data_IF_164692263013
#
_entry.id   IF_164692263013
#
_cell.length_a   1.000
_cell.length_b   1.000
_cell.length_c   1.000
_cell.angle_alpha   90.00
_cell.angle_beta   90.00
_cell.angle_gamma   90.00
#
_symmetry.space_group_name_H-M   'P 1'
#
loop_
_entity.id
_entity.type
_entity.pdbx_description
1 polymer ?
#
# COMPACT_ATOMS: atom_id res chain seq x y z
N UNK A 1 114.20 5.12 -136.53
CA UNK A 1 114.44 6.46 -136.22
C UNK A 1 113.60 6.64 -134.93
N UNK A 2 114.38 6.73 -133.90
CA UNK A 2 113.68 7.05 -132.32
C UNK A 2 113.52 8.08 -131.72
N UNK A 3 112.26 8.76 -131.03
CA UNK A 3 112.10 9.73 -130.59
C UNK A 3 111.05 9.46 -128.88
N UNK A 4 111.26 9.95 -127.88
CA UNK A 4 111.08 9.20 -126.75
C UNK A 4 109.88 10.22 -125.89
N UNK A 5 108.58 9.26 -124.75
CA UNK A 5 108.04 9.86 -124.14
C UNK A 5 108.18 11.09 -123.80
N UNK A 6 106.61 11.66 -123.55
CA UNK A 6 105.39 12.25 -122.56
C UNK A 6 104.99 12.08 -121.63
N UNK A 7 105.42 11.89 -119.72
CA UNK A 7 104.67 11.63 -118.60
C UNK A 7 103.81 12.34 -118.08
N UNK A 8 102.58 11.98 -117.94
CA UNK A 8 101.95 13.14 -116.83
C UNK A 8 100.92 12.41 -116.00
N UNK A 9 101.23 12.40 -114.55
CA UNK A 9 100.65 11.44 -113.49
C UNK A 9 99.31 12.36 -113.12
N UNK A 10 98.10 11.27 -113.12
CA UNK A 10 96.80 11.95 -112.86
C UNK A 10 96.97 11.69 -111.25
N UNK A 11 96.47 12.85 -110.40
CA UNK A 11 96.54 13.12 -109.15
C UNK A 11 95.33 12.45 -108.23
N UNK A 12 95.51 11.50 -107.33
CA UNK A 12 94.68 10.67 -106.87
C UNK A 12 94.07 11.82 -105.93
N UNK A 13 92.44 11.91 -106.47
CA UNK A 13 91.35 12.62 -106.08
C UNK A 13 90.51 11.50 -104.43
N UNK A 14 90.89 12.59 -103.37
CA UNK A 14 90.43 12.42 -102.08
C UNK A 14 88.95 12.90 -102.10
N UNK A 15 87.81 11.58 -102.47
CA UNK A 15 86.17 11.48 -102.07
C UNK A 15 86.27 12.14 -100.41
N UNK A 16 86.27 13.08 -99.99
CA UNK A 16 85.82 13.17 -98.54
C UNK A 16 84.01 13.55 -98.63
N UNK A 17 83.44 11.94 -98.52
CA UNK A 17 81.90 12.17 -98.20
C UNK A 17 81.97 12.04 -96.52
N UNK A 18 80.97 13.19 -96.22
CA UNK A 18 80.05 13.13 -95.35
C UNK A 18 79.17 12.38 -95.48
N UNK A 19 78.61 11.47 -94.52
CA UNK A 19 78.02 10.43 -94.73
C UNK A 19 76.77 11.35 -93.61
N UNK A 20 75.85 11.55 -94.51
CA UNK A 20 74.83 12.42 -93.76
C UNK A 20 74.22 11.34 -93.44
N UNK A 21 74.13 10.71 -91.99
CA UNK A 21 72.44 9.75 -91.18
C UNK A 21 71.46 11.12 -91.14
N UNK A 22 70.40 10.53 -91.61
CA UNK A 22 69.05 10.90 -91.80
C UNK A 22 69.24 12.45 -90.87
N UNK A 23 68.41 13.70 -92.15
CA UNK A 23 68.36 14.69 -91.29
C UNK A 23 67.43 14.72 -90.37
N UNK A 24 66.22 13.81 -90.57
CA UNK A 24 65.15 14.07 -89.69
C UNK A 24 64.81 12.14 -88.80
N UNK A 25 65.36 12.59 -87.62
CA UNK A 25 64.14 11.86 -87.03
C UNK A 25 62.89 12.18 -86.70
N UNK A 26 61.70 11.38 -86.50
CA UNK A 26 60.47 11.54 -86.16
C UNK A 26 60.00 11.02 -85.57
N UNK A 27 59.61 11.07 -83.95
CA UNK A 27 58.65 10.85 -82.96
C UNK A 27 57.26 9.87 -83.57
N UNK A 28 56.94 9.07 -83.31
CA UNK A 28 55.48 8.58 -83.27
C UNK A 28 54.72 9.11 -82.28
N UNK A 29 53.80 9.42 -82.29
CA UNK A 29 52.50 9.83 -81.34
C UNK A 29 52.76 9.18 -79.72
N UNK A 30 53.46 9.84 -79.36
CA UNK A 30 53.86 9.62 -77.80
C UNK A 30 55.14 9.46 -77.66
N UNK A 31 55.92 9.84 -78.36
CA UNK A 31 57.48 9.76 -78.31
C UNK A 31 57.15 11.39 -78.56
N UNK A 32 58.55 12.21 -78.20
CA UNK A 32 58.97 13.28 -77.95
C UNK A 32 60.48 12.88 -78.66
N UNK A 33 60.92 13.81 -79.51
CA UNK A 33 62.24 13.65 -79.70
C UNK A 33 63.15 14.55 -80.14
N UNK A 34 63.89 14.98 -78.87
CA UNK A 34 64.73 16.24 -78.62
C UNK A 34 66.05 16.04 -79.16
N UNK A 35 66.94 16.93 -80.09
CA UNK A 35 68.48 16.76 -80.04
C UNK A 35 69.13 17.77 -79.56
N UNK A 36 69.96 17.45 -78.02
CA UNK A 36 70.23 17.87 -77.90
C UNK A 36 71.96 17.35 -77.89
N UNK A 37 73.16 18.49 -78.20
CA UNK A 37 74.35 18.29 -77.92
C UNK A 37 74.77 17.03 -79.16
N UNK A 38 74.07 16.98 -80.10
CA UNK A 38 74.21 15.76 -81.01
C UNK A 38 73.59 14.42 -80.87
N UNK A 39 73.21 13.62 -79.89
CA UNK A 39 72.93 13.01 -79.50
C UNK A 39 70.60 13.28 -79.26
N UNK A 40 70.10 12.25 -80.11
CA UNK A 40 69.06 12.02 -80.55
C UNK A 40 68.72 11.49 -79.02
N UNK A 41 67.57 11.93 -78.20
CA UNK A 41 66.85 11.68 -77.38
C UNK A 41 65.37 11.29 -77.02
N UNK A 42 64.95 10.47 -76.87
CA UNK A 42 63.79 9.67 -77.38
C UNK A 42 62.94 9.21 -75.82
N UNK A 43 62.06 11.10 -75.38
CA UNK A 43 61.52 10.25 -74.52
C UNK A 43 59.64 9.97 -74.96
N UNK A 44 59.13 9.34 -73.89
CA UNK A 44 57.28 9.34 -74.09
C UNK A 44 56.91 10.38 -73.35
N UNK A 45 56.32 11.66 -74.24
CA UNK A 45 55.60 12.20 -73.72
C UNK A 45 54.21 11.39 -73.65
N UNK A 46 53.46 11.22 -72.36
CA UNK A 46 52.46 11.17 -72.14
C UNK A 46 51.01 11.92 -72.34
N UNK A 47 51.37 13.31 -72.79
CA UNK A 47 50.80 14.54 -72.87
C UNK A 47 49.99 13.98 -74.17
N UNK A 48 50.11 13.40 -75.33
CA UNK A 48 50.02 12.95 -77.21
C UNK A 48 48.77 11.59 -76.45
N UNK A 49 48.55 11.22 -75.38
CA UNK A 49 47.74 10.64 -74.76
C UNK A 49 46.33 10.78 -74.55
N UNK A 50 45.05 9.98 -75.35
CA UNK A 50 43.92 11.06 -74.88
C UNK A 50 43.69 10.29 -73.62
N UNK A 51 43.34 10.88 -72.29
CA UNK A 51 42.37 10.11 -70.99
C UNK A 51 41.68 9.60 -71.18
N UNK A 52 41.53 8.08 -71.00
CA UNK A 52 40.26 7.78 -70.92
C UNK A 52 39.02 7.26 -69.72
N UNK A 53 38.20 6.97 -70.03
CA UNK A 53 37.27 7.52 -68.82
C UNK A 53 36.83 5.75 -68.24
N UNK A 54 37.44 5.29 -68.59
CA UNK A 54 37.37 3.76 -67.98
C UNK A 54 38.46 2.57 -68.72
N UNK A 55 38.69 1.74 -67.97
CA UNK A 55 39.65 0.89 -68.18
C UNK A 55 39.24 -0.35 -69.69
N UNK A 56 40.23 -0.44 -70.19
CA UNK A 56 40.03 -1.33 -72.04
C UNK A 56 39.81 -2.34 -70.73
N UNK A 57 38.90 -3.76 -71.81
CA UNK A 57 38.59 -4.66 -71.05
C UNK A 57 39.70 -5.77 -71.43
N UNK A 58 40.58 -5.42 -72.35
CA UNK A 58 41.88 -6.75 -72.96
C UNK A 58 42.81 -6.20 -72.42
N UNK A 59 43.35 -4.83 -71.21
CA UNK A 59 44.17 -4.72 -70.98
C UNK A 59 44.78 -5.44 -69.94
N UNK A 60 45.86 -5.68 -69.50
CA UNK A 60 46.41 -6.55 -68.51
C UNK A 60 46.97 -5.35 -67.66
N UNK A 61 47.65 -4.26 -68.11
CA UNK A 61 48.95 -4.03 -67.00
C UNK A 61 48.60 -1.90 -67.69
N UNK A 62 48.50 -1.40 -66.71
CA UNK A 62 49.00 0.07 -66.74
C UNK A 62 49.89 0.56 -66.95
N UNK A 63 50.66 1.47 -67.27
CA UNK A 63 51.74 2.33 -67.25
C UNK A 63 51.62 3.45 -65.93
N UNK A 64 52.36 3.10 -64.85
CA UNK A 64 52.29 4.67 -63.78
C UNK A 64 53.64 4.54 -63.94
N UNK A 65 53.08 5.94 -63.86
CA UNK A 65 54.14 7.08 -63.69
C UNK A 65 54.83 7.86 -62.26
N UNK A 66 56.36 7.45 -61.81
CA UNK A 66 56.63 7.87 -60.61
C UNK A 66 56.98 9.04 -60.69
N UNK A 67 56.36 10.25 -60.39
CA UNK A 67 57.50 11.68 -60.17
C UNK A 67 58.66 11.87 -59.47
N UNK A 68 58.69 10.70 -58.86
CA UNK A 68 59.49 11.08 -57.48
C UNK A 68 60.89 10.79 -58.09
N UNK A 69 60.87 9.43 -58.78
CA UNK A 69 62.07 8.75 -59.23
C UNK A 69 61.96 9.15 -60.83
N UNK A 70 61.14 9.47 -61.47
CA UNK A 70 60.93 9.71 -62.80
C UNK A 70 60.99 8.51 -64.22
N UNK A 71 61.02 7.30 -63.07
CA UNK A 71 60.69 6.08 -63.74
C UNK A 71 59.49 5.91 -64.59
N UNK A 72 58.66 4.64 -65.10
CA UNK A 72 57.75 4.26 -65.50
C UNK A 72 57.50 2.86 -65.11
N UNK A 73 56.81 2.36 -64.17
CA UNK A 73 56.41 0.82 -63.77
C UNK A 73 54.90 0.30 -64.61
N UNK A 74 54.85 -1.19 -64.69
CA UNK A 74 53.79 -1.76 -64.88
C UNK A 74 52.96 -1.80 -63.62
N UNK A 75 52.07 -1.70 -63.39
CA UNK A 75 50.86 -2.07 -62.52
C UNK A 75 49.65 -3.26 -62.98
N UNK A 76 49.55 -4.15 -62.92
CA UNK A 76 48.40 -5.06 -62.96
C UNK A 76 47.00 -4.58 -62.45
N UNK A 77 46.76 -3.91 -64.10
CA UNK A 77 45.38 -3.27 -64.03
C UNK A 77 44.38 -4.10 -62.85
N UNK A 78 44.57 -5.15 -61.91
CA UNK A 78 43.96 -6.01 -60.97
C UNK A 78 43.82 -5.07 -59.73
N UNK A 79 44.69 -4.25 -59.56
CA UNK A 79 45.37 -3.60 -58.49
C UNK A 79 44.44 -2.49 -58.80
N UNK A 80 43.76 -1.63 -59.86
CA UNK A 80 43.65 -0.28 -59.89
C UNK A 80 41.98 -0.66 -59.94
N UNK A 81 41.28 -1.35 -59.32
CA UNK A 81 39.88 -1.68 -59.68
C UNK A 81 39.82 -3.18 -58.40
N UNK A 82 39.56 -3.00 -57.35
CA UNK A 82 39.44 -4.20 -56.68
C UNK A 82 37.79 -4.08 -56.92
N UNK A 83 36.81 -4.99 -57.52
CA UNK A 83 35.94 -4.91 -57.69
C UNK A 83 34.73 -5.08 -56.17
N UNK A 84 34.53 -3.72 -55.62
CA UNK A 84 34.25 -3.89 -54.78
C UNK A 84 32.60 -3.25 -55.09
N UNK A 85 31.45 -3.70 -55.25
CA UNK A 85 30.04 -3.32 -55.27
C UNK A 85 29.71 -2.51 -54.54
N UNK A 86 29.12 -1.48 -54.85
CA UNK A 86 28.41 -0.69 -53.83
C UNK A 86 27.40 -1.36 -52.47
N UNK A 87 27.35 -1.08 -51.54
CA UNK A 87 26.14 -1.47 -50.64
C UNK A 87 24.61 -1.66 -51.36
N UNK A 88 23.81 -2.54 -51.52
CA UNK A 88 22.21 -1.83 -51.85
C UNK A 88 21.72 -0.86 -51.35
N UNK A 89 21.13 0.23 -52.53
CA UNK A 89 21.18 0.95 -52.52
C UNK A 89 19.26 1.42 -51.87
N UNK A 90 19.00 0.69 -50.35
CA UNK A 90 17.88 0.33 -49.98
C UNK A 90 17.88 1.61 -48.35
N UNK A 91 18.69 2.07 -47.93
CA UNK A 91 18.62 2.83 -46.94
C UNK A 91 18.76 1.88 -45.53
N UNK A 92 19.22 1.07 -45.63
CA UNK A 92 20.30 0.41 -44.49
C UNK A 92 21.57 0.84 -44.15
N UNK A 93 22.03 0.56 -43.47
CA UNK A 93 23.81 0.49 -42.70
C UNK A 93 23.64 -0.85 -42.97
N UNK A 94 24.91 -1.49 -43.58
CA UNK A 94 25.75 -2.22 -44.27
C UNK A 94 26.95 -2.04 -43.50
N UNK A 95 27.54 -3.42 -43.41
CA UNK A 95 29.27 -3.56 -43.15
C UNK A 95 29.65 -4.53 -44.05
N UNK A 96 31.44 -4.65 -44.02
CA UNK A 96 31.57 -5.83 -45.24
C UNK A 96 31.72 -7.10 -43.77
N UNK A 97 31.16 -8.23 -44.74
CA UNK A 97 31.24 -9.74 -43.79
C UNK A 97 32.67 -9.58 -44.00
N UNK A 98 33.41 -9.89 -42.76
CA UNK A 98 34.65 -10.36 -42.86
C UNK A 98 34.69 -12.46 -42.84
N UNK A 99 33.86 -12.24 -44.21
CA UNK A 99 33.75 -14.38 -44.25
C UNK A 99 34.23 -14.25 -45.58
N UNK A 100 35.93 -15.22 -45.82
CA UNK A 100 36.50 -15.31 -46.20
C UNK A 100 35.97 -15.21 -47.54
N UNK A 101 36.67 -13.79 -48.48
CA UNK A 101 36.72 -13.97 -50.07
C UNK A 101 35.31 -13.73 -50.92
N UNK A 102 34.04 -13.59 -50.46
CA UNK A 102 33.09 -13.08 -51.30
C UNK A 102 32.86 -11.29 -51.45
N UNK A 103 33.51 -10.38 -50.41
CA UNK A 103 32.98 -9.18 -50.14
C UNK A 103 31.84 -8.87 -49.82
N UNK A 104 31.01 -9.30 -49.61
CA UNK A 104 29.59 -9.41 -49.67
C UNK A 104 29.12 -8.26 -48.41
N UNK A 105 28.01 -7.51 -48.94
CA UNK A 105 27.62 -6.52 -48.05
C UNK A 105 26.68 -7.25 -47.06
N UNK A 106 26.37 -7.26 -45.44
CA UNK A 106 25.78 -7.58 -44.25
C UNK A 106 25.05 -6.44 -43.60
N UNK A 107 23.76 -6.42 -43.15
CA UNK A 107 23.30 -5.40 -42.71
C UNK A 107 24.70 -5.12 -41.16
N UNK A 108 24.37 -4.18 -40.75
CA UNK A 108 25.19 -3.97 -39.51
C UNK A 108 24.45 -4.40 -38.44
N UNK A 109 22.82 -4.41 -38.38
CA UNK A 109 21.96 -4.54 -37.64
C UNK A 109 21.09 -5.33 -38.29
N UNK A 110 20.63 -7.00 -37.68
CA UNK A 110 19.52 -7.70 -38.33
C UNK A 110 18.43 -6.75 -37.99
N UNK A 111 17.25 -7.07 -39.60
CA UNK A 111 15.67 -7.17 -39.15
C UNK A 111 15.41 -7.82 -38.38
N UNK A 112 15.84 -9.51 -38.33
CA UNK A 112 15.58 -10.41 -37.76
C UNK A 112 16.09 -10.62 -36.08
N UNK A 113 15.86 -10.09 -35.65
CA UNK A 113 16.87 -9.64 -34.22
C UNK A 113 18.97 -9.53 -34.42
N UNK A 114 19.29 -9.22 -32.88
CA UNK A 114 21.07 -9.11 -33.29
C UNK A 114 21.06 -9.57 -32.10
N UNK A 115 22.43 -10.10 -31.61
CA UNK A 115 23.44 -11.07 -31.16
C UNK A 115 24.17 -9.89 -30.22
N UNK A 116 24.26 -8.56 -29.22
CA UNK A 116 25.07 -8.07 -28.71
C UNK A 116 26.06 -9.04 -27.62
N UNK A 117 27.06 -8.95 -28.07
CA UNK A 117 27.87 -9.96 -26.40
C UNK A 117 28.82 -8.77 -25.55
N UNK A 118 28.57 -7.58 -25.47
CA UNK A 118 28.41 -6.45 -24.98
C UNK A 118 27.53 -5.67 -23.71
N UNK A 119 27.82 -4.87 -23.52
CA UNK A 119 26.82 -3.76 -22.96
C UNK A 119 25.99 -2.26 -24.01
N UNK A 120 24.82 -2.67 -24.34
CA UNK A 120 23.90 -1.83 -24.82
C UNK A 120 24.06 -0.63 -23.79
N UNK A 121 24.33 0.44 -24.53
CA UNK A 121 24.33 2.19 -24.11
C UNK A 121 23.24 3.26 -25.11
N UNK A 122 22.44 3.47 -24.38
CA UNK A 122 21.57 4.48 -25.46
C UNK A 122 21.76 5.99 -25.32
N UNK A 123 22.28 6.68 -25.25
CA UNK A 123 23.04 7.93 -25.20
C UNK A 123 22.16 9.37 -25.57
N UNK A 124 20.87 9.16 -25.47
CA UNK A 124 20.37 10.63 -25.92
C UNK A 124 20.05 11.59 -24.22
N UNK A 125 19.16 12.60 -24.60
CA UNK A 125 18.70 13.72 -23.85
C UNK A 125 17.32 12.47 -22.58
N UNK A 126 16.47 11.93 -23.94
CA UNK A 126 15.38 11.08 -23.32
C UNK A 126 15.71 9.60 -24.02
N UNK A 127 16.48 8.74 -23.23
CA UNK A 127 17.00 7.18 -23.76
C UNK A 127 15.63 6.49 -23.40
N UNK A 128 14.89 5.47 -24.76
CA UNK A 128 13.92 4.77 -24.60
C UNK A 128 14.14 3.58 -24.99
N UNK A 129 13.57 2.38 -24.50
CA UNK A 129 13.59 1.16 -24.76
C UNK A 129 12.12 0.79 -24.62
N UNK A 130 11.60 1.14 -26.55
CA UNK A 130 10.26 0.34 -26.66
C UNK A 130 10.10 -1.08 -27.12
N UNK A 131 9.43 -1.86 -26.56
CA UNK A 131 8.74 -2.78 -26.62
C UNK A 131 7.23 -3.01 -27.04
N UNK A 132 6.92 -3.26 -28.49
CA UNK A 132 5.97 -3.25 -28.73
C UNK A 132 5.45 -4.47 -29.61
N UNK A 133 3.49 -4.60 -29.49
CA UNK A 133 3.35 -5.67 -30.05
C UNK A 133 2.06 -5.94 -30.49
N UNK A 134 1.71 -6.27 -31.33
CA UNK A 134 0.44 -6.33 -31.40
C UNK A 134 -0.44 -7.06 -30.07
N UNK A 135 -2.36 -6.41 -30.07
CA UNK A 135 -2.69 -7.15 -28.70
C UNK A 135 -2.93 -8.76 -28.25
N UNK A 136 -2.35 -8.48 -26.98
CA UNK A 136 -2.66 -10.29 -26.60
C UNK A 136 -1.01 -10.74 -26.56
N UNK A 137 -0.11 -10.06 -26.96
CA UNK A 137 1.73 -9.84 -26.80
C UNK A 137 2.04 -9.99 -25.63
N UNK A 138 3.11 -10.45 -25.29
CA UNK A 138 4.28 -9.73 -23.85
C UNK A 138 4.95 -8.96 -24.44
N UNK A 139 5.51 -8.24 -23.73
CA UNK A 139 6.73 -7.66 -23.40
C UNK A 139 7.66 -7.41 -22.35
N UNK A 140 8.66 -8.72 -23.04
CA UNK A 140 9.47 -9.17 -21.71
C UNK A 140 11.15 -8.30 -21.86
N UNK A 141 11.67 -7.71 -20.79
CA UNK A 141 13.00 -7.93 -20.38
C UNK A 141 13.61 -9.15 -19.30
N UNK A 142 14.14 -10.21 -20.13
CA UNK A 142 14.50 -11.26 -19.71
C UNK A 142 16.37 -11.20 -18.77
N UNK A 143 15.95 -11.25 -17.68
CA UNK A 143 17.23 -12.18 -16.92
C UNK A 143 17.06 -13.51 -16.83
N UNK A 144 18.80 -13.88 -18.23
CA UNK A 144 18.60 -15.13 -18.25
C UNK A 144 20.60 -15.35 -17.21
N UNK A 145 20.21 -17.15 -17.16
CA UNK A 145 21.58 -17.74 -17.09
C UNK A 145 21.40 -18.68 -17.89
N UNK A 146 22.99 -18.86 -18.43
CA UNK A 146 22.92 -20.20 -19.32
C UNK A 146 22.04 -20.50 -20.25
N UNK A 147 21.04 -18.95 -21.12
CA UNK A 147 20.07 -19.35 -21.65
C UNK A 147 19.06 -19.70 -21.22
N UNK A 148 18.92 -19.93 -20.00
CA UNK A 148 17.68 -19.84 -18.75
C UNK A 148 16.98 -18.95 -18.17
N UNK A 149 15.68 -18.67 -18.33
CA UNK A 149 15.16 -17.27 -17.79
C UNK A 149 14.86 -17.80 -16.42
N UNK A 150 15.66 -16.58 -15.29
CA UNK A 150 15.71 -16.79 -13.63
C UNK A 150 14.21 -16.01 -13.63
N UNK A 151 14.71 -14.39 -14.50
CA UNK A 151 13.53 -13.13 -13.67
C UNK A 151 13.06 -12.62 -15.17
N UNK A 152 11.54 -12.24 -15.32
CA UNK A 152 11.22 -11.49 -16.32
C UNK A 152 9.94 -10.52 -15.72
N UNK A 153 11.03 -9.18 -16.36
CA UNK A 153 10.25 -8.38 -15.96
C UNK A 153 9.24 -8.12 -17.27
N UNK A 154 7.85 -8.09 -17.07
CA UNK A 154 7.12 -8.12 -18.46
C UNK A 154 5.81 -6.48 -18.22
N UNK A 155 6.54 -5.71 -19.37
CA UNK A 155 5.61 -4.45 -19.22
C UNK A 155 4.20 -4.28 -20.41
N UNK A 156 3.27 -5.74 -19.63
CA UNK A 156 2.34 -5.74 -20.04
C UNK A 156 2.49 -7.56 -20.19
N UNK A 157 1.32 -8.02 -19.79
CA UNK A 157 0.95 -9.46 -19.78
C UNK A 157 0.01 -9.61 -21.33
N UNK A 158 0.37 -10.87 -21.67
CA UNK A 158 -0.69 -11.33 -22.82
C UNK A 158 -2.03 -11.32 -23.23
N UNK A 159 -2.54 -10.45 -21.84
CA UNK A 159 -4.28 -10.68 -21.99
C UNK A 159 -4.40 -9.63 -22.97
N UNK A 160 -5.54 -9.91 -23.65
CA UNK A 160 -6.32 -9.12 -24.40
C UNK A 160 -6.58 -7.37 -24.63
N UNK A 161 -6.19 -6.75 -25.09
CA UNK A 161 -6.58 -5.20 -24.92
C UNK A 161 -7.83 -5.38 -25.27
N UNK A 162 -9.19 -4.78 -24.46
CA UNK A 162 -10.65 -5.18 -25.01
C UNK A 162 -11.04 -3.47 -24.63
N UNK A 163 -10.15 -2.45 -24.46
CA UNK A 163 -10.76 -1.18 -24.47
C UNK A 163 -11.44 -0.99 -22.88
N UNK A 164 -11.06 0.63 -22.88
CA UNK A 164 -11.67 0.77 -21.25
C UNK A 164 -10.47 0.55 -19.72
N UNK A 165 -9.17 0.53 -20.58
CA UNK A 165 -8.24 0.60 -19.59
C UNK A 165 -8.05 -0.96 -19.50
N UNK A 166 -9.03 -1.55 -19.81
CA UNK A 166 -8.91 -3.07 -19.61
C UNK A 166 -7.62 -4.35 -20.42
N UNK A 167 -6.79 -4.83 -19.84
CA UNK A 167 -5.86 -5.16 -20.97
C UNK A 167 -4.63 -5.38 -19.99
N UNK A 168 -3.34 -5.86 -20.72
CA UNK A 168 -1.99 -6.21 -20.32
C UNK A 168 -1.83 -5.76 -18.90
N UNK A 169 -1.39 -6.47 -18.18
CA UNK A 169 -1.05 -5.83 -17.02
C UNK A 169 0.89 -6.04 -16.88
N UNK A 170 1.38 -5.29 -15.53
CA UNK A 170 2.20 -5.44 -15.43
C UNK A 170 2.99 -6.82 -14.26
N UNK A 171 3.81 -7.55 -14.74
CA UNK A 171 4.82 -8.32 -14.15
C UNK A 171 6.07 -8.17 -13.67
N UNK A 172 6.50 -8.61 -12.67
CA UNK A 172 7.61 -9.11 -12.27
C UNK A 172 7.48 -10.68 -11.95
N UNK A 173 8.11 -11.65 -12.88
CA UNK A 173 7.87 -12.78 -13.13
C UNK A 173 9.71 -13.61 -12.53
N UNK A 174 9.41 -14.42 -11.27
CA UNK A 174 10.19 -15.43 -11.09
C UNK A 174 10.43 -16.99 -11.45
N UNK A 175 11.34 -17.34 -12.45
CA UNK A 175 11.49 -18.60 -12.88
C UNK A 175 12.45 -19.91 -12.66
N UNK A 176 12.16 -21.16 -12.51
CA UNK A 176 12.73 -22.40 -11.94
C UNK A 176 14.10 -22.22 -12.43
N UNK A 177 15.22 -23.32 -11.94
CA UNK A 177 16.21 -23.56 -12.47
C UNK A 177 16.35 -23.87 -13.79
N UNK A 178 14.90 -24.69 -14.02
CA UNK A 178 15.09 -25.27 -15.50
C UNK A 178 14.43 -23.85 -16.22
N UNK A 179 13.72 -22.96 -16.01
CA UNK A 179 13.39 -21.80 -16.71
C UNK A 179 12.28 -21.81 -16.68
N UNK A 180 11.59 -22.86 -16.00
CA UNK A 180 9.94 -22.60 -16.28
C UNK A 180 9.94 -21.32 -15.45
N UNK A 181 8.22 -20.89 -15.50
CA UNK A 181 7.53 -20.18 -14.66
C UNK A 181 7.06 -20.52 -13.06
N UNK A 182 7.83 -19.59 -11.83
CA UNK A 182 7.67 -20.56 -10.80
C UNK A 182 6.13 -20.92 -10.33
N UNK A 183 5.29 -20.29 -10.83
CA UNK A 183 4.18 -20.42 -10.41
C UNK A 183 3.49 -19.17 -9.69
N UNK A 184 4.18 -18.06 -9.41
CA UNK A 184 4.08 -16.88 -8.08
C UNK A 184 4.32 -15.94 -9.10
N UNK A 185 3.72 -14.51 -8.63
CA UNK A 185 4.35 -13.30 -9.09
C UNK A 185 5.26 -12.91 -8.20
N UNK A 186 6.14 -12.22 -8.46
CA UNK A 186 6.93 -11.39 -7.14
C UNK A 186 6.25 -10.02 -6.73
N UNK A 187 5.63 -9.46 -8.23
CA UNK A 187 5.12 -8.43 -8.04
C UNK A 187 4.12 -8.12 -9.40
N UNK A 188 2.81 -8.22 -9.21
CA UNK A 188 1.42 -7.26 -10.17
C UNK A 188 1.31 -6.45 -9.97
N UNK A 189 1.20 -5.48 -11.30
CA UNK A 189 0.80 -4.14 -11.15
C UNK A 189 -0.51 -4.13 -12.22
N UNK A 190 -1.51 -3.32 -11.38
CA UNK A 190 -3.05 -3.72 -12.54
C UNK A 190 -3.34 -2.01 -13.32
N UNK A 191 -3.19 -2.07 -14.50
CA UNK A 191 -3.15 -1.01 -15.21
C UNK A 191 -4.10 0.00 -15.24
N UNK A 192 -5.08 -0.57 -14.89
CA UNK A 192 -7.00 0.07 -15.00
C UNK A 192 -6.53 0.90 -13.44
N UNK A 193 -5.92 0.12 -12.37
CA UNK A 193 -6.35 0.83 -11.15
C UNK A 193 -4.52 1.11 -10.44
N UNK A 194 -3.89 1.06 -11.44
CA UNK A 194 -2.39 1.89 -10.85
C UNK A 194 -2.39 0.79 -9.36
N UNK A 195 -2.96 -0.36 -8.99
CA UNK A 195 -2.46 -1.10 -7.56
C UNK A 195 -1.48 -1.96 -8.11
N UNK A 196 -0.49 -1.97 -7.51
CA UNK A 196 0.70 -3.24 -6.85
C UNK A 196 0.48 -3.83 -5.93
N UNK A 197 0.60 -5.37 -6.16
CA UNK A 197 0.16 -6.55 -5.40
C UNK A 197 1.25 -7.07 -5.42
N UNK A 198 1.56 -8.30 -4.04
CA UNK A 198 2.44 -9.12 -4.08
C UNK A 198 1.58 -10.35 -3.50
N UNK A 199 2.52 -11.72 -4.03
CA UNK A 199 2.34 -12.40 -3.70
C UNK A 199 1.41 -13.10 -2.85
N UNK A 200 1.68 -12.26 -1.39
CA UNK A 200 0.81 -12.78 -0.41
C UNK A 200 1.96 -12.17 1.07
N UNK A 201 1.00 -12.20 2.27
CA UNK A 201 1.38 -11.36 3.48
C UNK A 201 3.31 -11.91 3.82
N UNK A 202 3.81 -11.11 4.24
CA UNK A 202 5.00 -11.34 4.60
C UNK A 202 5.40 -12.48 5.32
N UNK A 203 6.25 -13.58 5.09
CA UNK A 203 6.67 -14.73 5.73
C UNK A 203 7.92 -14.82 6.56
N UNK A 204 8.51 -13.64 6.20
CA UNK A 204 10.06 -13.48 6.78
C UNK A 204 9.80 -12.25 7.31
N UNK A 205 10.67 -11.83 8.29
CA UNK A 205 10.91 -10.24 8.86
C UNK A 205 11.22 -9.47 8.14
N UNK A 206 11.91 -9.71 7.08
CA UNK A 206 11.82 -8.48 5.69
C UNK A 206 10.99 -8.37 4.53
N UNK A 207 9.90 -9.43 4.60
CA UNK A 207 9.30 -10.02 3.64
C UNK A 207 8.49 -8.02 3.40
N UNK A 208 8.24 -7.96 2.38
CA UNK A 208 7.26 -6.46 1.99
C UNK A 208 5.72 -6.92 2.73
N UNK A 209 5.20 -6.04 3.79
CA UNK A 209 3.84 -6.31 4.26
C UNK A 209 2.83 -5.81 3.15
N UNK A 210 1.63 -6.38 2.97
CA UNK A 210 0.43 -6.38 2.61
C UNK A 210 -0.08 -5.20 3.50
N UNK A 211 -1.26 -4.58 2.82
CA UNK A 211 -1.87 -3.83 3.65
C UNK A 211 -2.77 -4.46 4.16
N UNK A 212 -3.59 -5.60 3.66
CA UNK A 212 -4.17 -6.40 4.91
C UNK A 212 -3.83 -7.05 6.30
N UNK A 213 -1.77 -7.30 6.00
CA UNK A 213 -1.10 -8.24 7.19
C UNK A 213 -1.27 -6.90 8.00
N UNK A 214 -1.13 -5.80 7.16
CA UNK A 214 -0.14 -4.62 8.24
C UNK A 214 -2.01 -4.29 9.32
N UNK A 215 -3.44 -4.18 8.69
CA UNK A 215 -4.04 -3.68 9.08
C UNK A 215 -4.72 -5.13 9.82
N UNK A 216 -4.71 -6.06 10.50
CA UNK A 216 -4.81 -7.38 10.90
C UNK A 216 -3.36 -7.24 11.89
N UNK A 217 -2.10 -6.86 11.96
CA UNK A 217 -1.15 -7.27 12.92
C UNK A 217 -0.22 -5.76 13.10
N UNK A 218 -0.55 -4.57 12.72
CA UNK A 218 -0.06 -3.04 12.80
C UNK A 218 -1.22 -2.42 13.98
N UNK A 219 -2.27 -2.45 12.29
CA UNK A 219 -3.62 -1.36 12.89
C UNK A 219 -3.91 -2.19 14.13
N UNK A 220 -3.98 -3.46 14.45
CA UNK A 220 -4.87 -3.67 15.92
C UNK A 220 -3.60 -3.30 17.03
N UNK A 221 -3.00 -2.47 17.09
CA UNK A 221 -2.11 -1.92 18.19
C UNK A 221 -2.90 -2.75 19.41
N UNK A 222 -2.68 -3.21 20.44
CA UNK A 222 -3.36 -4.85 21.14
C UNK A 222 -4.33 -3.86 21.55
N UNK A 223 -5.92 -3.99 21.37
CA UNK A 223 -6.87 -2.86 21.78
C UNK A 223 -7.08 -3.52 23.53
N UNK A 224 -6.90 -2.71 24.26
CA UNK A 224 -6.63 -3.39 25.58
C UNK A 224 -7.85 -3.70 26.38
N UNK A 225 -7.46 -5.15 26.75
CA UNK A 225 -8.96 -5.68 27.20
C UNK A 225 -9.77 -4.85 28.02
N UNK A 226 -10.88 -4.47 27.59
CA UNK A 226 -12.30 -4.00 28.48
C UNK A 226 -11.36 -2.39 29.15
N UNK A 227 -10.72 -1.52 28.60
CA UNK A 227 -10.26 -0.33 28.50
C UNK A 227 -11.71 0.71 28.44
N UNK A 228 -11.44 1.34 29.28
CA UNK A 228 -12.65 2.31 29.15
C UNK A 228 -12.09 3.49 29.86
N UNK A 229 -11.86 4.62 29.32
CA UNK A 229 -11.53 6.14 30.02
C UNK A 229 -12.04 7.60 29.67
N UNK A 230 -12.70 8.56 30.63
CA UNK A 230 -13.46 9.31 30.11
C UNK A 230 -14.84 9.05 30.25
N UNK A 231 -15.48 9.41 29.20
CA UNK A 231 -16.91 8.83 28.45
C UNK A 231 -17.97 8.78 29.41
N UNK A 232 -17.37 10.13 30.54
CA UNK A 232 -18.06 10.65 31.96
C UNK A 232 -19.94 10.88 31.51
N UNK A 233 -20.31 10.30 32.11
CA UNK A 233 -22.29 10.66 31.94
C UNK A 233 -22.52 11.75 32.87
N UNK A 234 -23.40 13.03 32.47
CA UNK A 234 -23.92 14.23 32.99
C UNK A 234 -25.06 14.40 32.28
N UNK A 235 -25.92 15.02 33.37
CA UNK A 235 -26.94 15.58 32.81
C UNK A 235 -28.09 17.00 34.04
N UNK A 236 -28.12 17.97 33.48
CA UNK A 236 -28.63 18.79 34.18
C UNK A 236 -29.48 18.65 34.98
N UNK A 237 -30.59 17.18 35.57
CA UNK A 237 -31.54 17.23 35.79
C UNK A 237 -32.50 17.45 35.86
N UNK A 238 -34.12 17.36 35.54
CA UNK A 238 -35.37 17.62 35.13
C UNK A 238 -35.33 18.13 33.67
N UNK A 239 -33.91 17.22 32.94
CA UNK A 239 -33.70 17.81 31.68
C UNK A 239 -34.31 16.25 30.62
N UNK A 240 -34.48 16.75 29.78
CA UNK A 240 -34.51 15.45 27.96
C UNK A 240 -33.15 15.46 27.82
N UNK A 241 -32.18 16.26 27.88
CA UNK A 241 -30.63 15.79 27.87
C UNK A 241 -29.85 15.43 28.69
N UNK A 242 -29.32 14.11 27.99
CA UNK A 242 -27.77 14.10 29.34
C UNK A 242 -26.93 14.32 28.41
N UNK A 243 -25.54 14.20 28.81
CA UNK A 243 -23.95 14.47 28.27
C UNK A 243 -23.25 13.25 28.35
N UNK A 244 -22.43 12.67 27.26
CA UNK A 244 -21.25 12.12 27.43
C UNK A 244 -20.11 12.69 26.87
N UNK A 245 -18.94 13.15 28.10
CA UNK A 245 -17.51 13.50 27.90
C UNK A 245 -16.51 12.72 27.09
N UNK A 246 -15.83 13.28 26.01
CA UNK A 246 -15.06 12.90 25.25
C UNK A 246 -14.44 11.45 25.98
N UNK A 247 -13.74 10.50 25.36
CA UNK A 247 -12.77 9.59 25.91
C UNK A 247 -13.17 8.44 25.04
N UNK A 248 -12.66 7.39 25.27
CA UNK A 248 -12.38 6.27 24.66
C UNK A 248 -12.58 5.00 25.60
N UNK A 249 -13.63 4.28 25.08
CA UNK A 249 -13.77 2.46 25.53
C UNK A 249 -13.47 1.41 24.42
N UNK A 250 -13.07 0.47 24.68
CA UNK A 250 -12.86 -0.82 23.91
C UNK A 250 -14.37 -1.36 24.02
N UNK A 251 -14.73 -2.08 22.84
CA UNK A 251 -16.01 -2.57 22.36
C UNK A 251 -16.32 -3.49 22.91
N UNK A 252 -17.67 -3.97 22.90
CA UNK A 252 -18.37 -5.27 23.65
C UNK A 252 -17.26 -6.39 23.67
N UNK A 253 -16.80 -6.56 22.47
CA UNK A 253 -16.21 -8.13 21.87
C UNK A 253 -14.65 -7.60 22.00
N UNK A 254 -14.01 -6.92 22.56
CA UNK A 254 -12.58 -6.54 23.23
C UNK A 254 -12.10 -6.20 21.15
N UNK A 255 -12.58 -6.25 19.84
CA UNK A 255 -12.12 -6.03 18.47
C UNK A 255 -11.59 -5.22 18.20
N UNK A 256 -11.89 -3.61 18.86
CA UNK A 256 -11.43 -2.15 18.46
C UNK A 256 -11.98 -1.49 19.37
N UNK A 257 -11.27 -0.19 19.62
CA UNK A 257 -11.75 1.13 20.13
C UNK A 257 -12.01 2.17 19.45
N UNK A 258 -13.15 2.57 20.47
CA UNK A 258 -14.21 3.43 20.61
C UNK A 258 -13.62 4.91 20.59
N UNK A 259 -13.41 5.81 20.32
CA UNK A 259 -13.13 6.97 20.49
C UNK A 259 -13.89 8.20 20.17
N UNK A 260 -14.69 8.43 21.32
CA UNK A 260 -15.47 9.54 20.72
C UNK A 260 -14.79 10.82 21.18
N UNK A 261 -14.38 11.49 20.16
CA UNK A 261 -13.81 12.71 19.80
C UNK A 261 -13.63 14.32 20.69
N UNK A 262 -15.25 14.62 20.91
CA UNK A 262 -15.51 15.10 21.73
C UNK A 262 -16.90 14.90 22.39
N UNK A 263 -16.99 15.59 23.31
CA UNK A 263 -18.54 15.33 24.49
C UNK A 263 -19.86 15.86 23.21
N UNK A 264 -20.63 14.77 23.82
CA UNK A 264 -22.12 14.85 22.88
C UNK A 264 -22.98 14.98 24.07
N UNK A 265 -23.91 15.67 23.46
CA UNK A 265 -25.31 15.84 24.30
C UNK A 265 -26.16 15.40 23.41
N UNK A 266 -27.10 14.47 24.06
CA UNK A 266 -28.49 13.58 23.56
C UNK A 266 -29.89 13.95 24.27
N UNK A 267 -30.64 13.44 23.54
CA UNK A 267 -32.06 14.03 24.16
C UNK A 267 -33.07 12.31 23.89
N UNK A 268 -34.41 12.29 25.24
CA UNK A 268 -35.08 11.07 25.12
C UNK A 268 -35.25 10.52 23.80
N UNK A 269 -35.34 11.72 22.59
CA UNK A 269 -36.14 11.33 21.46
C UNK A 269 -35.40 10.07 20.96
N UNK A 270 -35.84 9.32 19.81
CA UNK A 270 -36.00 8.30 18.83
C UNK A 270 -34.30 9.15 17.96
N UNK A 271 -33.62 8.23 18.21
CA UNK A 271 -31.98 7.85 18.01
C UNK A 271 -31.66 8.44 16.56
N UNK A 272 -31.22 9.61 16.52
CA UNK A 272 -30.37 10.26 15.49
C UNK A 272 -28.87 10.59 15.49
N UNK A 273 -28.36 10.69 14.73
CA UNK A 273 -26.75 10.87 14.14
C UNK A 273 -26.36 12.73 15.02
N UNK A 274 -25.80 12.98 16.14
CA UNK A 274 -24.98 14.02 16.31
C UNK A 274 -25.53 14.44 17.68
N UNK A 275 -25.13 15.57 18.16
CA UNK A 275 -24.98 16.43 18.87
C UNK A 275 -26.55 16.77 19.04
N UNK A 276 -27.06 17.38 20.51
CA UNK A 276 -28.54 17.95 20.68
C UNK A 276 -29.31 16.63 19.61
N UNK A 277 -29.53 15.62 19.37
CA UNK A 277 -30.07 15.03 18.49
C UNK A 277 -30.95 13.76 19.88
N UNK A 278 -31.85 12.93 19.34
CA UNK A 278 -32.30 11.66 20.30
C UNK A 278 -31.37 10.17 20.27
N UNK A 279 -31.13 9.64 21.57
CA UNK A 279 -30.51 8.71 21.31
C UNK A 279 -31.70 7.30 21.61
N UNK A 280 -32.48 7.00 21.73
CA UNK A 280 -33.80 6.15 22.03
C UNK A 280 -33.57 5.21 21.08
N UNK A 281 -32.97 3.71 21.40
CA UNK A 281 -32.81 2.94 20.37
C UNK A 281 -34.28 1.96 19.52
N UNK A 282 -35.22 2.23 20.04
CA UNK A 282 -36.36 1.84 19.89
C UNK A 282 -36.22 0.11 20.64
N UNK A 283 -35.60 0.06 21.38
CA UNK A 283 -35.85 -1.09 22.23
C UNK A 283 -36.42 -0.84 23.19
N UNK A 284 -37.72 -1.62 23.52
CA UNK A 284 -39.09 -1.35 24.90
C UNK A 284 -39.50 -0.51 24.62
N UNK A 285 -39.87 -0.02 25.51
CA UNK A 285 -40.88 0.81 26.06
C UNK A 285 -39.93 2.27 26.09
N UNK A 286 -40.35 3.66 24.82
CA UNK A 286 -39.72 4.67 24.95
C UNK A 286 -39.31 5.50 26.54
N UNK A 287 -38.33 6.70 26.88
CA UNK A 287 -38.06 7.48 28.07
C UNK A 287 -39.58 7.67 28.61
N UNK A 288 -40.07 7.47 29.59
CA UNK A 288 -41.67 7.33 29.74
C UNK A 288 -41.52 7.63 31.85
N UNK A 289 -42.12 7.80 32.63
CA UNK A 289 -42.54 8.23 33.81
C UNK A 289 -42.48 6.71 35.01
N UNK A 290 -42.93 6.17 34.04
CA UNK A 290 -43.05 4.33 34.84
C UNK A 290 -41.75 3.29 33.93
N UNK A 291 -40.95 3.95 32.80
CA UNK A 291 -40.28 3.66 32.38
C UNK A 291 -38.77 3.91 33.16
N UNK A 292 -38.42 2.00 33.64
CA UNK A 292 -37.17 2.03 34.47
C UNK A 292 -35.70 2.67 33.64
N UNK A 293 -34.70 1.38 34.36
CA UNK A 293 -33.17 1.96 33.54
C UNK A 293 -33.30 2.08 32.37
N UNK A 294 -32.39 3.29 31.56
CA UNK A 294 -31.93 2.75 30.49
C UNK A 294 -30.21 3.16 30.08
N UNK A 295 -29.73 2.13 29.70
CA UNK A 295 -28.63 1.95 29.62
C UNK A 295 -27.74 2.56 28.61
N UNK A 296 -26.55 3.21 28.89
CA UNK A 296 -26.07 4.41 27.99
C UNK A 296 -25.14 3.62 27.24
N UNK A 297 -25.23 3.82 25.70
CA UNK A 297 -23.81 3.47 25.28
C UNK A 297 -23.25 4.10 24.22
N UNK A 298 -21.77 4.01 23.67
CA UNK A 298 -20.99 4.33 22.85
C UNK A 298 -21.25 3.20 21.73
N UNK A 299 -21.59 3.77 20.24
CA UNK A 299 -21.82 2.55 19.37
C UNK A 299 -20.74 3.04 17.87
N UNK A 300 -20.23 2.20 17.26
CA UNK A 300 -18.90 2.94 16.36
C UNK A 300 -19.46 2.09 14.82
N UNK A 301 -19.05 2.67 13.69
CA UNK A 301 -19.31 2.46 13.06
C UNK A 301 -17.83 1.83 11.99
N UNK A 302 -18.04 0.65 11.76
CA UNK A 302 -16.58 0.34 11.30
C UNK A 302 -15.94 0.78 9.92
N UNK A 303 -16.91 0.97 8.99
CA UNK A 303 -16.49 1.93 7.56
C UNK A 303 -16.25 3.37 7.56
N UNK A 304 -16.40 3.93 9.15
CA UNK A 304 -16.15 5.26 8.72
C UNK A 304 -15.81 5.90 9.92
N UNK A 305 -15.42 5.04 10.95
CA UNK A 305 -14.86 4.88 12.48
C UNK A 305 -16.20 5.92 12.91
N UNK A 306 -16.78 6.41 12.66
CA UNK A 306 -17.34 7.46 13.41
C UNK A 306 -17.93 6.36 15.14
N UNK A 307 -18.02 7.39 16.21
CA UNK A 307 -18.43 6.94 17.39
C UNK A 307 -19.70 7.90 17.80
N UNK A 308 -20.63 7.07 18.16
CA UNK A 308 -21.78 7.81 18.43
C UNK A 308 -22.68 7.76 19.80
N UNK A 309 -23.36 8.19 20.33
CA UNK A 309 -24.04 7.36 21.76
C UNK A 309 -25.38 7.02 21.44
N UNK A 310 -25.67 6.27 21.96
CA UNK A 310 -27.19 5.96 22.16
C UNK A 310 -27.96 5.13 23.70
N UNK A 311 -29.27 5.24 23.53
CA UNK A 311 -29.58 4.60 25.24
C UNK A 311 -30.36 3.38 24.65
N UNK A 312 -30.34 2.55 25.78
CA UNK A 312 -31.01 1.19 25.00
C UNK A 312 -31.63 0.82 26.37
N UNK A 313 -33.27 -0.05 26.57
CA UNK A 313 -33.61 -0.58 27.49
C UNK A 313 -32.86 -2.29 28.03
N UNK A 314 -31.86 -2.22 27.07
CA UNK A 314 -31.01 -4.08 27.42
C UNK A 314 -29.56 -3.06 27.37
N UNK A 315 -29.40 -3.59 28.63
CA UNK A 315 -27.66 -3.55 29.19
C UNK A 315 -26.57 -4.35 27.96
N UNK A 316 -27.26 -5.38 27.60
CA UNK A 316 -26.29 -6.49 26.78
C UNK A 316 -26.24 -6.48 25.15
N UNK A 317 -27.84 -5.97 25.12
CA UNK A 317 -27.72 -6.32 23.42
C UNK A 317 -28.82 -4.95 22.62
N UNK A 318 -28.01 -4.04 22.64
CA UNK A 318 -28.89 -2.60 22.30
C UNK A 318 -29.42 -2.35 20.88
N UNK A 319 -30.14 -2.42 20.47
CA UNK A 319 -30.55 -2.55 18.93
C UNK A 319 -29.83 -1.32 18.54
N UNK A 320 -28.92 -1.43 17.41
CA UNK A 320 -27.72 -1.06 16.63
C UNK A 320 -28.83 0.12 15.18
N UNK A 321 -28.40 1.15 15.36
CA UNK A 321 -28.79 1.94 14.20
C UNK A 321 -27.99 1.46 12.86
N UNK A 322 -28.25 1.86 11.62
CA UNK A 322 -28.11 1.34 10.42
C UNK A 322 -26.41 1.63 10.18
N UNK A 323 -25.65 0.85 9.97
CA UNK A 323 -24.49 1.09 9.83
C UNK A 323 -22.99 1.17 11.12
N UNK A 324 -24.18 1.33 11.91
CA UNK A 324 -23.01 0.65 13.66
C UNK A 324 -23.21 -0.82 14.08
N UNK A 325 -22.06 -1.35 14.17
CA UNK A 325 -21.79 -2.57 14.48
C UNK A 325 -20.94 -3.12 15.68
N UNK A 326 -20.56 -1.74 16.06
CA UNK A 326 -19.94 -1.96 17.43
C UNK A 326 -20.39 -1.35 18.37
N UNK A 327 -20.68 -1.86 19.93
CA UNK A 327 -21.06 -0.65 21.01
C UNK A 327 -20.45 -1.72 22.27
N UNK A 328 -20.55 -0.29 23.07
CA UNK A 328 -20.31 -0.40 24.81
C UNK A 328 -20.64 0.00 25.61
N UNK A 329 -21.37 -0.43 26.69
CA UNK A 329 -22.24 0.19 27.79
C UNK A 329 -21.32 0.71 28.52
N UNK A 330 -21.64 2.07 28.77
CA UNK A 330 -20.91 3.22 29.49
C UNK A 330 -21.62 3.86 30.89
N UNK A 331 -22.61 3.57 30.93
CA UNK A 331 -23.92 3.51 32.43
C UNK A 331 -25.29 3.46 32.37
N UNK A 332 -25.66 3.70 32.93
CA UNK A 332 -27.61 4.22 33.15
C UNK A 332 -28.15 5.30 33.49
N UNK A 333 -29.17 5.56 33.14
CA UNK A 333 -30.07 6.69 33.32
C UNK A 333 -31.15 6.39 33.81
N UNK A 334 -31.83 7.15 34.47
CA UNK A 334 -33.07 7.01 35.06
C UNK A 334 -34.10 7.98 35.01
N UNK A 335 -35.39 7.91 34.04
CA UNK A 335 -36.51 9.49 34.05
C UNK A 335 -37.38 9.83 35.39
N UNK A 336 -37.79 10.59 35.81
CA UNK A 336 -38.57 11.02 36.74
C UNK A 336 -39.90 10.90 36.37
N UNK A 337 -40.86 11.41 36.98
CA UNK A 337 -42.53 11.39 36.79
C UNK A 337 -42.87 12.37 35.52
N UNK A 338 -42.24 12.84 34.82
CA UNK A 338 -42.14 14.47 34.31
C UNK A 338 -41.40 13.90 32.33
N UNK A 339 -40.93 12.64 32.28
CA UNK A 339 -40.04 11.85 31.35
C UNK A 339 -38.42 12.56 31.63
N UNK A 340 -38.18 13.33 32.49
CA UNK A 340 -36.78 13.68 32.14
C UNK A 340 -35.84 12.75 32.94
N UNK A 341 -34.46 13.23 32.69
CA UNK A 341 -33.36 12.60 33.42
C UNK A 341 -33.38 13.06 34.81
N UNK A 342 -33.30 11.84 35.81
CA UNK A 342 -32.76 12.21 37.14
C UNK A 342 -31.46 12.91 37.33
N UNK A 343 -31.03 13.62 37.87
CA UNK A 343 -30.04 14.41 38.36
C UNK A 343 -28.46 13.57 39.46
N UNK A 344 -27.54 12.90 38.55
CA UNK A 344 -26.57 12.45 39.06
C UNK A 344 -25.21 13.16 39.18
N UNK A 345 -24.18 12.80 40.11
CA UNK A 345 -22.65 13.14 39.54
C UNK A 345 -22.29 11.91 39.68
N UNK A 346 -20.96 11.65 38.78
CA UNK A 346 -20.57 10.45 38.68
C UNK A 346 -18.81 11.12 38.61
N UNK A 347 -18.18 10.09 39.30
CA UNK A 347 -16.86 9.94 39.40
C UNK A 347 -16.48 8.71 38.96
N UNK A 348 -15.48 8.30 37.83
CA UNK A 348 -15.20 7.17 37.55
C UNK A 348 -16.59 6.61 37.68
N UNK A 349 -16.56 5.15 38.18
CA UNK A 349 -17.37 4.05 38.27
C UNK A 349 -18.49 4.50 39.46
N UNK A 350 -18.36 4.88 39.77
CA UNK A 350 -19.43 5.70 41.19
C UNK A 350 -20.11 6.83 40.81
N UNK A 351 -21.66 6.65 41.13
CA UNK A 351 -22.80 7.31 40.49
C UNK A 351 -23.40 7.81 41.94
N UNK A 352 -23.75 9.20 41.94
CA UNK A 352 -24.24 9.78 43.27
C UNK A 352 -25.58 10.46 43.00
N UNK A 353 -26.67 10.20 43.49
CA UNK A 353 -27.78 11.11 43.16
C UNK A 353 -28.07 11.81 43.69
N UNK A 354 -28.19 13.55 42.58
CA UNK A 354 -27.89 14.90 43.57
C UNK A 354 -29.08 14.65 44.61
N UNK A 355 -30.05 14.15 45.23
CA UNK A 355 -30.83 13.88 45.99
C UNK A 355 -31.40 12.44 46.36
N UNK A 356 -31.16 11.72 47.42
CA UNK A 356 -31.37 10.61 47.73
C UNK A 356 -32.73 10.20 47.64
N UNK A 357 -32.85 9.25 47.02
CA UNK A 357 -34.21 8.31 46.59
C UNK A 357 -34.08 7.49 48.11
N UNK A 358 -35.55 7.61 48.57
CA UNK A 358 -35.58 7.20 49.71
C UNK A 358 -37.00 5.75 49.45
N UNK A 359 -36.53 4.29 49.02
CA UNK A 359 -36.88 3.07 48.45
C UNK A 359 -37.90 2.77 49.19
N UNK A 360 -37.45 2.35 51.21
CA UNK A 360 -38.14 1.55 51.76
C UNK A 360 -38.57 3.00 53.37
N UNK A 361 -40.12 3.34 53.32
CA UNK A 361 -40.36 3.56 54.78
C UNK A 361 -41.69 2.85 55.77
N UNK A 362 -40.56 2.24 57.26
CA UNK A 362 -41.90 1.83 57.49
C UNK A 362 -42.40 0.56 57.22
N UNK A 363 -41.52 -0.10 56.54
CA UNK A 363 -41.53 -1.42 55.95
C UNK A 363 -40.89 -3.06 56.68
N UNK A 364 -41.93 -3.82 56.77
CA UNK A 364 -41.58 -5.24 57.72
C UNK A 364 -40.52 -6.27 57.23
N UNK A 365 -40.10 -6.72 57.88
CA UNK A 365 -39.34 -7.55 57.66
C UNK A 365 -38.76 -8.54 58.75
N UNK A 366 -38.43 -9.74 58.39
CA UNK A 366 -38.84 -10.70 59.35
C UNK A 366 -37.51 -12.04 59.53
N UNK A 367 -37.42 -12.54 59.94
CA UNK A 367 -36.70 -13.93 59.66
C UNK A 367 -36.61 -14.74 58.74
N UNK A 368 -37.61 -14.74 57.97
CA UNK A 368 -37.96 -15.44 56.36
C UNK A 368 -37.46 -14.03 55.32
N UNK A 369 -35.99 -14.73 54.80
CA UNK A 369 -35.57 -13.62 53.91
C UNK A 369 -36.58 -13.06 52.79
N UNK A 370 -36.34 -11.73 52.80
CA UNK A 370 -37.57 -11.23 51.14
C UNK A 370 -35.88 -10.57 50.11
N UNK A 371 -36.53 -10.60 49.18
CA UNK A 371 -35.86 -9.52 48.50
C UNK A 371 -36.34 -7.79 47.73
N UNK A 372 -35.75 -7.34 48.66
CA UNK A 372 -35.90 -5.82 48.38
C UNK A 372 -35.61 -4.79 46.83
N UNK A 373 -35.88 -4.53 46.15
CA UNK A 373 -35.73 -3.64 44.80
C UNK A 373 -35.09 -2.17 44.95
N UNK A 374 -34.06 -1.96 44.85
CA UNK A 374 -33.39 -0.44 45.26
C UNK A 374 -33.77 0.32 44.12
N UNK A 375 -33.14 1.70 44.15
CA UNK A 375 -33.05 2.59 43.15
C UNK A 375 -32.52 2.63 42.26
N UNK A 376 -31.08 1.55 41.99
CA UNK A 376 -30.30 1.40 41.44
C UNK A 376 -30.49 0.42 39.89
N UNK A 377 -29.57 0.90 38.93
CA UNK A 377 -29.72 0.23 37.37
C UNK A 377 -29.84 -1.17 37.44
N UNK A 378 -31.17 -1.69 36.95
CA UNK A 378 -31.56 -2.99 36.84
C UNK A 378 -31.05 -3.48 35.50
N UNK A 379 -30.60 -4.86 34.76
CA UNK A 379 -30.43 -5.78 33.94
C UNK A 379 -28.53 -5.99 34.06
N UNK A 380 -28.24 -5.40 34.81
CA UNK A 380 -26.43 -5.49 35.17
C UNK A 380 -26.47 -5.31 37.07
N UNK A 381 -25.29 -6.08 37.14
CA UNK A 381 -25.15 -6.41 39.04
C UNK A 381 -24.35 -4.51 39.12
N UNK A 382 -24.90 -4.14 40.51
CA UNK A 382 -23.87 -2.62 40.81
C UNK A 382 -24.04 -3.27 42.38
N UNK A 383 -23.00 -1.93 42.83
CA UNK A 383 -22.98 -1.85 44.05
C UNK A 383 -23.65 -1.06 44.68
N UNK A 384 -25.01 -0.87 45.50
CA UNK A 384 -25.86 0.14 45.78
C UNK A 384 -25.32 0.63 46.69
N UNK A 385 -25.19 2.07 47.19
CA UNK A 385 -24.99 2.71 48.22
C UNK A 385 -25.61 3.43 49.34
N UNK A 386 -26.21 3.26 50.53
CA UNK A 386 -27.25 3.69 50.92
C UNK A 386 -26.88 3.49 52.31
N UNK A 387 -28.34 4.46 53.11
CA UNK A 387 -28.21 3.71 54.05
C UNK A 387 -29.77 3.10 55.00
N UNK A 388 -29.16 1.86 55.40
CA UNK A 388 -30.52 1.41 56.35
C UNK A 388 -30.47 2.06 57.89
N UNK A 389 -31.73 2.21 57.61
CA UNK A 389 -32.48 2.76 58.77
C UNK A 389 -33.40 1.80 59.65
N UNK A 390 -33.09 1.33 61.02
CA UNK A 390 -34.07 0.88 61.64
C UNK A 390 -34.68 1.25 63.22
N UNK A 391 -35.80 1.78 63.57
CA UNK A 391 -36.37 1.96 64.48
C UNK A 391 -37.08 0.57 65.29
N UNK A 392 -36.88 0.57 66.52
CA UNK A 392 -37.49 -0.95 66.89
C UNK A 392 -38.11 -0.60 68.61
N UNK A 393 -38.99 -0.76 68.88
CA UNK A 393 -39.71 -0.51 69.95
C UNK A 393 -39.82 -1.64 70.71
N UNK A 394 -40.06 -3.03 70.57
CA UNK A 394 -40.20 -4.16 70.56
C UNK A 394 -38.58 -4.87 71.57
N UNK A 395 -37.19 -4.47 71.93
CA UNK A 395 -36.09 -4.69 71.90
C UNK A 395 -34.87 -4.38 71.24
N UNK A 396 -34.18 -5.65 71.52
CA UNK A 396 -33.04 -5.37 70.89
C UNK A 396 -33.04 -6.61 69.74
N UNK A 397 -32.92 -5.71 68.40
CA UNK A 397 -32.85 -6.84 67.16
C UNK A 397 -31.91 -6.23 65.77
N UNK A 398 -31.34 -6.63 64.97
CA UNK A 398 -30.67 -6.87 63.95
C UNK A 398 -31.25 -7.08 62.33
N UNK A 399 -30.82 -6.07 61.42
CA UNK A 399 -31.19 -6.59 60.06
C UNK A 399 -29.51 -7.08 59.13
N UNK A 400 -29.94 -7.98 58.12
CA UNK A 400 -28.91 -8.10 57.39
C UNK A 400 -29.38 -8.00 55.81
N UNK A 401 -28.26 -7.09 55.25
CA UNK A 401 -28.85 -6.58 53.78
C UNK A 401 -27.73 -7.55 52.68
N UNK A 402 -27.76 -8.46 52.37
CA UNK A 402 -26.73 -9.35 51.47
C UNK A 402 -27.33 -9.22 49.99
N UNK A 403 -26.22 -9.64 49.19
CA UNK A 403 -26.60 -10.10 48.06
C UNK A 403 -27.46 -11.66 47.51
N UNK A 404 -28.18 -11.35 46.40
CA UNK A 404 -28.66 -12.42 46.41
C UNK A 404 -27.76 -13.91 45.73
N UNK A 405 -26.63 -13.93 45.43
CA UNK A 405 -25.63 -14.54 45.23
C UNK A 405 -24.74 -15.22 46.02
N UNK A 406 -24.93 -14.65 47.47
CA UNK A 406 -24.41 -15.66 48.22
C UNK A 406 -25.65 -16.55 48.82
N UNK A 407 -25.40 -17.06 49.70
CA UNK A 407 -26.32 -18.28 50.04
C UNK A 407 -26.64 -17.41 51.00
N UNK A 408 -28.40 -17.68 51.72
CA UNK A 408 -29.11 -17.08 52.24
C UNK A 408 -28.20 -17.59 54.09
N UNK A 409 -28.63 -16.53 54.62
CA UNK A 409 -28.01 -16.65 56.26
C UNK A 409 -28.30 -15.75 57.15
N UNK A 410 -29.09 -16.46 58.23
CA UNK A 410 -29.77 -14.96 59.47
C UNK A 410 -28.91 -14.72 60.25
N UNK A 411 -29.35 -13.22 60.27
CA UNK A 411 -28.94 -12.27 60.94
C UNK A 411 -28.14 -12.47 62.43
N UNK A 412 -27.44 -11.87 63.00
CA UNK A 412 -26.26 -12.50 64.08
C UNK A 412 -25.72 -11.05 64.41
N UNK A 413 -24.89 -11.27 65.50
CA UNK A 413 -24.06 -10.40 66.27
C UNK A 413 -23.06 -10.07 65.56
N UNK A 414 -22.60 -10.67 64.06
CA UNK A 414 -21.82 -10.78 63.69
C UNK A 414 -21.71 -11.02 62.06
N UNK A 415 -23.16 -10.86 61.91
CA UNK A 415 -23.71 -10.76 60.24
C UNK A 415 -24.72 -9.87 60.19
N UNK A 416 -24.42 -8.46 60.48
CA UNK A 416 -25.45 -7.84 60.02
C UNK A 416 -24.46 -6.63 60.02
N UNK A 417 -25.78 -6.21 59.42
CA UNK A 417 -25.54 -4.23 58.61
C UNK A 417 -26.10 -3.25 59.66
N UNK A 418 -27.34 -3.26 60.33
CA UNK A 418 -27.33 -2.65 61.66
C UNK A 418 -28.11 -3.48 62.94
N UNK A 419 -27.71 -3.07 63.73
CA UNK A 419 -28.10 -3.37 64.82
C UNK A 419 -28.49 -2.28 66.30
N UNK A 420 -29.92 -2.40 66.87
CA UNK A 420 -30.50 -1.81 67.83
C UNK A 420 -30.81 -2.39 69.13
N UNK A 421 -30.22 -1.68 70.00
CA UNK A 421 -29.68 -2.79 71.54
C UNK A 421 -31.02 -2.69 72.38
N UNK A 422 -32.07 -1.80 71.93
CA UNK A 422 -33.01 -1.75 73.08
C UNK A 422 -34.15 -1.05 72.34
N UNK A 423 -35.27 -1.01 73.02
CA UNK A 423 -36.23 -0.48 72.71
C UNK A 423 -36.46 0.92 72.86
N UNK A 424 -37.29 1.14 71.52
CA UNK A 424 -37.82 2.58 71.41
C UNK A 424 -35.51 3.48 71.02
N UNK A 425 -35.34 2.85 70.41
CA UNK A 425 -34.03 3.08 69.72
C UNK A 425 -34.33 3.02 68.00
N UNK A 426 -32.88 3.87 67.85
CA UNK A 426 -33.27 4.20 66.48
C UNK A 426 -31.37 4.03 65.59
N UNK A 427 -31.03 2.84 65.09
CA UNK A 427 -29.55 3.11 64.21
C UNK A 427 -29.77 3.54 62.83
N UNK A 428 -28.89 3.97 62.23
CA UNK A 428 -29.02 4.30 60.77
C UNK A 428 -27.24 4.26 60.82
N UNK A 429 -27.04 2.82 59.55
CA UNK A 429 -25.77 2.25 58.91
C UNK A 429 -25.84 2.80 57.74
N UNK A 430 -24.43 2.63 57.16
CA UNK A 430 -24.17 3.07 55.62
C UNK A 430 -24.24 1.44 55.39
N UNK A 431 -24.70 1.16 53.72
CA UNK A 431 -24.64 -0.10 53.01
C UNK A 431 -24.21 0.27 52.02
N UNK A 432 -22.92 -0.88 51.58
CA UNK A 432 -22.70 -0.97 50.19
C UNK A 432 -22.71 -2.38 49.93
N UNK A 433 -23.34 -3.11 49.04
CA UNK A 433 -23.67 -4.05 48.85
C UNK A 433 -23.89 -4.24 47.06
N UNK A 434 -23.47 -5.71 46.47
CA UNK A 434 -23.82 -5.77 45.12
C UNK A 434 -25.54 -6.81 45.19
N UNK A 435 -25.88 -5.81 44.28
CA UNK A 435 -27.57 -6.90 44.09
C UNK A 435 -26.54 -7.48 42.80
N UNK A 436 -28.70 -8.13 43.04
CA UNK A 436 -29.00 -9.00 41.36
C UNK A 436 -29.03 -8.24 40.37
N UNK A 437 -29.16 -8.74 39.45
CA UNK A 437 -29.73 -7.61 38.02
C UNK A 437 -30.74 -7.36 37.63
N UNK A 438 -31.54 -7.87 38.57
CA UNK A 438 -33.10 -6.90 39.45
C UNK A 438 -33.18 -5.72 40.51
N UNK A 439 -32.14 -5.32 40.38
CA UNK A 439 -31.31 -4.26 41.49
C UNK A 439 -32.21 -4.66 42.87
N UNK A 440 -32.12 -5.84 43.59
CA UNK A 440 -32.60 -6.63 44.79
C UNK A 440 -31.18 -7.11 45.47
N UNK A 441 -31.42 -6.73 46.52
CA UNK A 441 -31.50 -7.17 47.87
C UNK A 441 -31.79 -8.82 48.91
N UNK A 442 -31.47 -9.46 49.33
CA UNK A 442 -31.82 -10.09 50.21
C UNK A 442 -31.53 -8.99 51.69
N UNK A 443 -32.88 -9.45 52.29
CA UNK A 443 -33.17 -9.08 53.71
C UNK A 443 -33.72 -9.38 54.71
N UNK A 444 -32.72 -9.99 55.96
CA UNK A 444 -33.62 -11.11 57.35
C UNK A 444 -33.22 -9.99 58.54
N UNK A 445 -34.09 -9.95 59.26
CA UNK A 445 -33.93 -9.56 60.96
C UNK A 445 -33.87 -10.66 61.58
N UNK A 446 -32.77 -10.73 62.81
CA UNK A 446 -32.82 -10.90 63.59
C UNK A 446 -33.77 -10.87 65.03
N UNK A 447 -34.38 -12.61 65.50
CA UNK A 447 -35.12 -12.73 66.61
C UNK A 447 -36.68 -12.25 66.83
N UNK A 448 -37.11 -12.43 65.20
CA UNK A 448 -38.77 -12.09 65.04
C UNK A 448 -39.15 -11.00 63.89
N UNK A 449 -40.25 -10.56 63.97
CA UNK A 449 -40.79 -9.87 62.88
C UNK A 449 -40.50 -9.13 63.51
N UNK A 450 -39.37 -7.64 62.76
CA UNK A 450 -39.60 -6.06 62.92
C UNK A 450 -40.42 -5.83 62.49
N UNK A 451 -41.85 -5.29 63.14
CA UNK A 451 -43.08 -5.10 62.52
C UNK A 451 -42.95 -3.47 61.95
N UNK A 452 -42.57 -3.27 60.65
CA UNK A 452 -43.16 -1.85 60.18
C UNK A 452 -42.12 -0.59 60.45
N UNK A 453 -40.68 -1.20 60.93
CA UNK A 453 -39.82 0.07 61.08
C UNK A 453 -38.33 -0.19 60.72
N UNK A 454 -38.31 -0.73 59.54
CA UNK A 454 -37.11 -0.60 58.64
C UNK A 454 -36.76 0.42 57.42
N UNK A 455 -36.03 1.47 56.83
CA UNK A 455 -35.98 1.64 55.81
C UNK A 455 -34.90 2.20 54.85
N UNK A 456 -34.89 2.21 53.77
CA UNK A 456 -33.80 2.90 53.19
C UNK A 456 -33.50 3.69 51.98
N UNK A 457 -32.71 4.50 52.67
CA UNK A 457 -32.61 5.58 51.16
C UNK A 457 -31.28 5.19 50.89
N UNK A 458 -31.10 5.22 49.12
CA UNK A 458 -30.49 5.17 48.16
C UNK A 458 -29.82 6.40 47.56
N UNK A 459 -28.54 6.53 48.07
CA UNK A 459 -27.96 7.79 47.39
C UNK A 459 -26.50 7.72 46.40
N UNK A 460 -26.80 6.88 45.66
CA UNK A 460 -25.74 6.55 44.83
C UNK A 460 -25.86 4.88 44.58
N UNK A 461 -24.79 4.12 43.39
CA UNK A 461 -24.54 2.82 43.40
C UNK A 461 -22.50 3.02 42.87
N UNK A 462 -22.07 2.33 42.67
CA UNK A 462 -20.92 1.82 42.38
C UNK A 462 -21.10 0.90 40.80
N UNK A 463 -20.91 1.10 39.51
CA UNK A 463 -21.12 0.41 38.52
C UNK A 463 -19.37 0.32 37.42
N UNK A 464 -19.03 -0.63 37.60
CA UNK A 464 -18.03 -1.07 36.61
C UNK A 464 -17.81 -1.27 34.96
N UNK A 465 -19.57 -0.94 34.72
CA UNK A 465 -19.58 -0.90 33.10
C UNK A 465 -19.09 -2.03 32.86
N UNK A 466 -19.05 -3.16 32.94
CA UNK A 466 -18.26 -4.51 32.14
C UNK A 466 -16.84 -4.17 31.87
N UNK A 467 -15.91 -3.59 32.90
CA UNK A 467 -14.54 -3.74 32.70
C UNK A 467 -13.66 -5.19 33.74
N UNK A 468 -14.38 -5.60 33.98
CA UNK A 468 -14.45 -7.26 34.43
C UNK A 468 -14.99 -8.65 33.84
N UNK A 469 -15.65 -8.19 32.55
CA UNK A 469 -16.55 -8.92 31.86
C UNK A 469 -15.81 -9.93 30.80
#
# INVERSE_FOLDING_TARGET
>A
MSVPFLSVKPRAIKLKVLPRFPANVIGRNGIDVTKDGGNFIFDLDYTDFPVIGALPPAATYALIYDPATGKYAQAPISLLGANIPEPPADSAVYGRANTAGTGAWARAVAAAGDAMTGDLTINKINPSFNLDTPPGGVRNINGKNAGLTRWALQLGGGDPESGGNTGSNFYLLPYTDTGAWAGTMALKGTRATGLLEVAGNPTAALGIATKQYVDANAGGGGVARSYLAGLTLSTAGASITFSVAAGVATDSTNANMMALAAAISKTTAAWAVGSGAGSFDGTGAAPSATADWYHVHLIKRTDTNVVEVLTSRSATAPTLPSGYTLFRRIGALKTNGSFQWIKFSQLGDEFLWDVRVTDFTNVVCSTTPALFAFSVPTGVQVSVLGYVRMDYTGGATSILLTSPDESSQAASAYIQNGTVSASLSQAVNFVQCRTNTSAQLRVVSAGGTINANWGFGTYGWIDRRGRHA
#
